data_IF_764145964512
#
_entry.id   IF_764145964512
#
_cell.length_a   1.000
_cell.length_b   1.000
_cell.length_c   1.000
_cell.angle_alpha   90.00
_cell.angle_beta   90.00
_cell.angle_gamma   90.00
#
_symmetry.space_group_name_H-M   'P 1'
#
loop_
_entity.id
_entity.type
_entity.pdbx_description
1 polymer ?
#
# COMPACT_ATOMS: atom_id res chain seq x y z
N UNK A 1 2.37 -17.43 -2.60
CA UNK A 1 3.11 -15.93 -2.29
C UNK A 1 2.66 -16.31 -0.82
N UNK A 2 3.75 -15.98 0.01
CA UNK A 2 3.73 -15.25 1.50
C UNK A 2 3.77 -13.96 1.09
N UNK A 3 2.95 -13.19 2.23
CA UNK A 3 2.60 -11.24 1.93
C UNK A 3 3.25 -11.06 3.50
N UNK A 4 3.36 -10.04 3.76
CA UNK A 4 3.60 -9.51 5.18
C UNK A 4 2.88 -7.69 5.34
N UNK A 5 2.90 -7.59 5.89
CA UNK A 5 2.68 -6.04 6.26
C UNK A 5 3.53 -5.34 7.34
N UNK A 6 4.15 -4.54 7.40
CA UNK A 6 4.70 -3.64 8.41
C UNK A 6 3.71 -2.75 8.87
N UNK A 7 3.11 -2.78 9.75
CA UNK A 7 2.54 -1.60 10.33
C UNK A 7 3.69 -0.94 11.58
N UNK A 8 3.70 0.66 11.67
CA UNK A 8 4.89 0.94 12.52
C UNK A 8 4.49 2.54 12.57
N UNK A 9 4.81 3.20 14.30
CA UNK A 9 4.67 4.58 13.98
C UNK A 9 5.47 5.23 13.45
N UNK A 10 5.27 5.89 12.31
CA UNK A 10 5.47 6.97 11.61
C UNK A 10 6.35 8.25 12.74
N UNK A 11 7.65 8.17 12.91
CA UNK A 11 8.29 9.72 13.18
C UNK A 11 8.06 11.21 12.37
N UNK A 12 6.88 11.67 12.92
CA UNK A 12 6.59 12.79 11.73
C UNK A 12 7.54 13.92 11.51
N UNK A 13 7.76 14.06 10.14
CA UNK A 13 8.49 14.78 8.82
C UNK A 13 10.44 14.07 9.52
N UNK A 14 10.57 13.17 10.05
CA UNK A 14 12.00 12.59 10.32
C UNK A 14 11.75 11.24 9.16
N UNK A 15 12.28 11.62 8.13
CA UNK A 15 12.47 10.64 7.41
C UNK A 15 14.13 9.24 7.50
N UNK A 16 15.09 9.91 7.91
CA UNK A 16 16.18 9.12 8.56
C UNK A 16 15.64 7.99 10.05
N UNK A 17 15.23 8.72 10.93
CA UNK A 17 14.42 7.43 12.02
C UNK A 17 13.43 6.79 11.36
N UNK A 18 12.74 7.20 9.88
CA UNK A 18 11.74 6.06 9.67
C UNK A 18 12.73 5.11 9.12
N UNK A 19 13.73 5.51 7.99
CA UNK A 19 14.39 5.03 7.53
C UNK A 19 14.94 3.73 8.06
N UNK A 20 15.49 4.41 9.23
CA UNK A 20 16.52 3.30 10.56
C UNK A 20 15.41 2.28 10.78
N UNK A 21 13.90 2.69 11.33
CA UNK A 21 12.77 2.21 11.95
C UNK A 21 12.48 0.97 10.93
N UNK A 22 12.20 1.48 9.66
CA UNK A 22 11.68 -0.04 8.72
C UNK A 22 13.35 -1.12 8.78
N UNK A 23 13.84 -0.36 8.61
CA UNK A 23 15.56 -1.61 7.79
C UNK A 23 15.55 -2.29 9.28
N UNK A 24 15.25 -2.36 10.35
CA UNK A 24 15.13 -2.78 11.73
C UNK A 24 14.10 -3.71 11.86
N UNK A 25 12.71 -3.38 11.50
CA UNK A 25 11.67 -4.22 10.89
C UNK A 25 11.50 -5.31 10.11
N UNK A 26 11.98 -4.79 8.64
CA UNK A 26 12.46 -5.55 7.85
C UNK A 26 13.72 -6.61 8.02
N UNK A 27 14.12 -6.80 8.81
CA UNK A 27 15.39 -7.93 9.40
C UNK A 27 14.79 -8.29 10.08
N UNK A 28 13.18 -8.31 10.59
CA UNK A 28 12.29 -9.42 11.48
C UNK A 28 11.52 -9.85 10.39
N UNK A 29 11.29 -9.88 9.02
CA UNK A 29 10.34 -10.69 8.59
C UNK A 29 10.92 -11.29 8.16
N UNK A 30 9.79 -12.42 7.91
CA UNK A 30 10.84 -14.09 7.53
C UNK A 30 11.14 -14.10 6.36
N UNK A 31 12.53 -14.98 6.06
CA UNK A 31 13.09 -14.95 4.97
C UNK A 31 12.41 -15.65 3.59
N UNK A 32 11.28 -16.43 4.05
CA UNK A 32 10.59 -16.95 3.03
C UNK A 32 9.03 -16.14 2.49
N UNK A 33 9.58 -14.38 2.85
CA UNK A 33 8.54 -13.64 2.27
C UNK A 33 8.79 -13.33 1.07
N UNK A 34 7.66 -13.21 0.17
CA UNK A 34 7.72 -12.83 -1.38
C UNK A 34 7.36 -11.38 -1.31
N UNK A 35 6.39 -10.41 -0.35
CA UNK A 35 6.25 -9.16 -0.52
C UNK A 35 5.81 -8.64 0.51
N UNK A 36 6.28 -7.55 0.90
CA UNK A 36 6.23 -6.60 2.07
C UNK A 36 5.21 -5.47 1.56
N UNK A 37 4.42 -4.81 2.59
CA UNK A 37 3.69 -3.50 2.15
C UNK A 37 4.20 -2.90 3.51
N UNK A 38 4.33 -1.44 3.02
CA UNK A 38 4.57 -0.71 3.95
C UNK A 38 3.28 0.28 4.62
N UNK A 39 2.87 1.28 4.87
CA UNK A 39 2.09 2.31 5.51
C UNK A 39 2.08 2.77 4.41
N UNK A 40 0.89 4.23 3.82
CA UNK A 40 1.12 5.59 3.22
C UNK A 40 2.03 6.17 4.19
N UNK A 41 2.97 7.04 2.90
CA UNK A 41 3.67 7.66 3.35
C UNK A 41 4.54 7.44 4.15
N UNK A 42 5.05 6.07 4.47
CA UNK A 42 6.21 5.17 5.08
C UNK A 42 7.49 6.12 5.41
N UNK A 43 7.90 7.28 4.92
CA UNK A 43 9.38 8.20 5.27
C UNK A 43 9.03 8.99 6.24
N UNK A 44 7.30 10.04 6.05
CA UNK A 44 7.25 11.25 6.78
C UNK A 44 5.83 11.33 7.05
N UNK A 45 5.48 10.45 7.50
CA UNK A 45 3.57 10.48 7.45
C UNK A 45 3.05 12.03 6.50
N UNK A 46 1.95 12.63 7.30
CA UNK A 46 1.30 13.30 6.47
C UNK A 46 1.86 14.71 7.11
N UNK A 47 2.23 15.44 6.40
CA UNK A 47 2.89 16.60 6.38
C UNK A 47 1.69 17.78 6.73
N UNK A 48 2.31 18.95 7.73
CA UNK A 48 0.86 19.69 8.00
C UNK A 48 0.99 20.98 7.28
N UNK A 49 1.93 21.54 6.52
CA UNK A 49 2.11 22.39 5.31
C UNK A 49 2.70 21.84 3.71
N UNK A 50 2.14 22.61 2.89
CA UNK A 50 2.96 22.86 1.56
C UNK A 50 4.32 22.95 1.76
N UNK A 51 4.91 23.84 2.41
CA UNK A 51 6.49 24.48 2.50
C UNK A 51 7.19 22.87 3.04
N UNK A 52 7.05 22.42 4.49
CA UNK A 52 7.25 21.16 4.42
C UNK A 52 7.41 20.27 3.30
N UNK A 53 6.20 19.54 2.79
CA UNK A 53 6.05 18.83 1.19
C UNK A 53 7.37 19.55 0.56
N UNK A 54 7.99 20.63 -0.14
CA UNK A 54 8.65 21.01 -1.11
C UNK A 54 9.86 20.43 0.07
N UNK A 55 10.22 20.50 1.38
CA UNK A 55 11.20 20.55 2.17
C UNK A 55 11.71 18.80 1.98
N UNK A 56 10.62 18.14 1.98
CA UNK A 56 10.23 16.45 2.54
C UNK A 56 10.57 15.36 1.14
N UNK A 57 9.72 16.31 0.19
CA UNK A 57 9.62 15.43 -0.69
C UNK A 57 11.11 14.95 -1.75
N UNK A 58 10.63 13.80 -2.36
CA UNK A 58 12.22 13.29 -2.71
C UNK A 58 12.08 13.01 -4.30
N UNK A 59 13.13 13.26 -4.89
CA UNK A 59 13.57 12.70 -6.29
C UNK A 59 13.32 11.14 -6.38
N UNK A 60 13.50 10.96 -7.80
CA UNK A 60 13.51 9.77 -8.02
C UNK A 60 15.02 8.54 -7.66
N UNK A 61 16.00 9.18 -7.00
CA UNK A 61 17.39 8.88 -6.59
C UNK A 61 17.33 9.30 -4.74
N UNK A 62 16.23 9.56 -4.45
CA UNK A 62 16.08 10.02 -3.07
C UNK A 62 16.20 8.79 -1.54
N UNK A 63 16.67 9.29 -0.53
CA UNK A 63 17.20 8.58 0.49
C UNK A 63 16.29 7.05 0.35
N UNK A 64 14.66 7.57 0.38
CA UNK A 64 14.30 6.54 0.67
C UNK A 64 13.79 5.48 -0.71
N UNK A 65 13.99 5.74 -1.57
CA UNK A 65 14.20 4.67 -2.99
C UNK A 65 15.48 3.98 -2.96
N UNK A 66 16.53 4.63 -3.08
CA UNK A 66 17.33 3.68 -2.63
C UNK A 66 18.10 3.00 -1.91
N UNK A 67 17.34 3.25 -0.38
CA UNK A 67 17.09 2.17 0.42
C UNK A 67 15.70 1.35 0.27
N UNK A 68 14.92 1.55 -0.24
CA UNK A 68 14.15 0.28 -0.74
C UNK A 68 14.34 -0.59 -1.40
N UNK A 69 15.55 0.02 -2.91
CA UNK A 69 16.46 -0.96 -3.84
C UNK A 69 17.00 -1.94 -3.30
N UNK A 70 18.30 -1.32 -1.79
CA UNK A 70 19.02 -1.99 -1.48
C UNK A 70 18.24 -3.16 -0.08
N UNK A 71 17.20 -2.96 0.31
CA UNK A 71 15.99 -3.75 0.56
C UNK A 71 15.97 -4.89 -0.01
N UNK A 72 15.28 -4.29 -0.79
CA UNK A 72 14.85 -5.41 -2.18
C UNK A 72 15.23 -6.82 -2.41
N UNK A 73 16.50 -5.80 -2.89
CA UNK A 73 17.57 -6.76 -3.33
C UNK A 73 18.37 -7.54 -2.01
N UNK A 74 18.68 -7.16 -1.32
CA UNK A 74 19.01 -8.54 0.34
C UNK A 74 18.62 -9.26 0.69
N UNK A 75 17.28 -8.52 0.88
CA UNK A 75 15.84 -9.89 1.39
C UNK A 75 15.60 -10.89 0.24
N UNK A 76 15.53 -10.01 -1.15
CA UNK A 76 14.69 -10.71 -1.96
C UNK A 76 13.12 -11.01 -1.87
N UNK A 77 12.52 -10.30 -1.24
CA UNK A 77 11.17 -9.83 -1.49
C UNK A 77 10.91 -8.41 -2.21
N UNK A 78 9.89 -8.49 -2.58
CA UNK A 78 9.27 -7.21 -3.40
C UNK A 78 8.89 -6.41 -2.09
N UNK A 79 9.10 -4.94 -2.10
CA UNK A 79 8.71 -4.03 -1.34
C UNK A 79 7.37 -3.06 -2.20
N UNK A 80 6.30 -2.84 -1.20
CA UNK A 80 5.25 -2.03 -1.48
C UNK A 80 5.11 -0.91 -0.33
N UNK A 81 4.69 0.44 -0.82
CA UNK A 81 4.12 1.45 0.47
C UNK A 81 4.13 2.49 -0.56
N UNK A 82 3.98 4.00 -0.09
CA UNK A 82 4.02 4.84 -0.76
C UNK A 82 5.07 6.21 0.01
N UNK A 83 5.38 7.51 -0.24
CA UNK A 83 5.80 8.48 -0.14
C UNK A 83 5.52 9.53 -0.76
N UNK A 84 6.12 11.06 -0.19
CA UNK A 84 6.39 12.32 -1.03
C UNK A 84 7.21 12.33 -2.27
N UNK A 85 7.07 12.17 -3.75
CA UNK A 85 8.01 12.46 -4.82
C UNK A 85 7.73 14.12 -5.29
N UNK A 86 8.79 14.62 -5.63
CA UNK A 86 8.92 15.20 -6.73
C UNK A 86 9.16 14.83 -8.06
N UNK A 87 8.65 15.25 -8.75
CA UNK A 87 8.64 15.42 -10.21
C UNK A 87 8.52 15.89 -11.37
N UNK A 88 9.40 16.64 -11.98
CA UNK A 88 8.45 17.29 -13.19
C UNK A 88 8.28 18.71 -12.37
N UNK A 89 8.82 19.12 -11.48
CA UNK A 89 8.46 20.28 -10.56
C UNK A 89 6.90 20.09 -9.85
N UNK A 90 6.40 19.16 -10.06
CA UNK A 90 5.22 18.59 -8.95
C UNK A 90 5.27 17.89 -7.72
N UNK A 91 4.38 17.62 -7.09
CA UNK A 91 4.78 16.79 -5.88
C UNK A 91 3.63 16.34 -5.97
N UNK A 92 3.99 14.59 -5.29
CA UNK A 92 2.90 13.91 -5.44
C UNK A 92 3.14 12.56 -4.33
N UNK A 93 1.69 12.32 -3.51
CA UNK A 93 2.09 11.20 -3.18
C UNK A 93 1.72 9.68 -3.49
N UNK A 94 2.84 9.48 -4.23
CA UNK A 94 3.82 8.28 -5.01
C UNK A 94 3.72 7.08 -4.56
N UNK A 95 2.84 6.00 -4.62
CA UNK A 95 2.76 4.64 -4.13
C UNK A 95 4.32 3.99 -5.40
N UNK A 96 5.28 2.95 -4.90
CA UNK A 96 5.96 2.34 -5.02
C UNK A 96 5.74 0.57 -4.93
N UNK A 97 6.25 0.09 -6.18
CA UNK A 97 6.66 -1.63 -6.13
C UNK A 97 7.94 -1.72 -6.34
N UNK A 98 8.51 -1.92 -5.24
CA UNK A 98 9.94 -2.33 -5.75
C UNK A 98 10.24 -4.02 -6.23
N UNK A 99 11.08 -4.23 -6.70
CA UNK A 99 11.60 -5.64 -7.05
C UNK A 99 13.10 -5.93 -6.84
N UNK A 100 12.94 -7.40 -6.37
CA UNK A 100 14.31 -7.66 -5.86
C UNK A 100 15.78 -7.37 -6.90
N UNK A 101 15.11 -7.27 -8.15
CA UNK A 101 16.01 -6.70 -9.38
C UNK A 101 16.41 -5.72 -9.19
N UNK A 102 15.78 -4.56 -8.70
CA UNK A 102 15.55 -3.16 -8.80
C UNK A 102 14.98 -2.50 -9.38
N UNK A 103 13.93 -3.22 -10.57
CA UNK A 103 13.14 -2.29 -10.59
C UNK A 103 11.87 -1.93 -10.15
N UNK A 104 11.21 -0.61 -10.25
CA UNK A 104 10.64 0.04 -9.50
C UNK A 104 8.81 0.52 -10.90
N UNK A 105 8.12 0.00 -9.89
CA UNK A 105 6.78 0.62 -10.21
C UNK A 105 5.97 1.45 -9.59
N UNK A 106 5.62 2.44 -10.36
CA UNK A 106 5.23 3.86 -9.59
C UNK A 106 3.41 4.09 -9.39
N UNK A 107 3.07 4.28 -9.06
CA UNK A 107 1.32 5.04 -9.91
C UNK A 107 1.17 6.29 -7.97
N UNK A 108 0.79 7.52 -9.18
CA UNK A 108 0.40 8.76 -8.32
C UNK A 108 -1.10 8.45 -8.01
N UNK A 109 -1.09 8.73 -6.33
CA UNK A 109 -2.44 8.86 -5.81
C UNK A 109 -2.83 9.64 -6.42
N UNK A 110 -4.78 9.27 -6.62
CA UNK A 110 -5.84 9.77 -7.76
C UNK A 110 -6.64 10.28 -6.83
N UNK A 111 -7.04 10.30 -5.94
CA UNK A 111 -8.04 10.96 -5.17
C UNK A 111 -7.74 11.55 -3.49
N UNK A 112 -7.99 12.73 -3.66
CA UNK A 112 -7.67 13.05 -1.62
C UNK A 112 -9.23 13.16 -1.50
N UNK A 113 -9.26 12.74 0.45
CA UNK A 113 -10.67 12.66 1.23
C UNK A 113 -11.25 14.16 1.15
N UNK A 114 -11.83 14.77 0.93
CA UNK A 114 -12.47 16.26 1.15
C UNK A 114 -12.21 16.66 2.25
N UNK A 115 -12.77 16.46 3.29
CA UNK A 115 -12.80 16.07 4.67
C UNK A 115 -11.77 16.28 5.16
N UNK A 116 -10.34 16.11 4.93
CA UNK A 116 -9.08 15.55 5.62
C UNK A 116 -8.55 17.20 6.57
N UNK A 117 -8.42 17.19 7.80
CA UNK A 117 -7.57 17.90 8.37
C UNK A 117 -6.21 18.40 7.96
N UNK A 118 -5.72 17.82 6.53
CA UNK A 118 -4.40 18.04 6.15
C UNK A 118 -4.56 18.92 5.06
N UNK A 119 -4.13 19.89 4.99
CA UNK A 119 -4.34 21.24 3.93
C UNK A 119 -2.90 21.26 3.29
N UNK A 120 -2.23 19.62 2.98
CA UNK A 120 -1.19 19.55 2.14
C UNK A 120 -1.31 19.65 0.42
N UNK A 121 -1.14 20.94 -0.45
CA UNK A 121 -1.45 20.65 -1.46
C UNK A 121 -0.27 20.02 -2.64
N UNK A 122 -0.24 18.64 -2.55
CA UNK A 122 0.18 17.52 -3.84
C UNK A 122 -0.95 17.06 -4.77
N UNK A 123 -0.37 17.47 -5.74
CA UNK A 123 -0.70 16.83 -7.44
C UNK A 123 -1.32 15.69 -7.31
N UNK A 124 -2.51 15.30 -8.09
CA UNK A 124 -2.68 13.87 -8.36
C UNK A 124 -2.85 13.83 -9.17
N UNK A 125 -2.64 12.39 -9.60
CA UNK A 125 -2.33 11.48 -10.68
C UNK A 125 -3.92 11.17 -11.11
N UNK A 126 -3.83 10.78 -12.74
CA UNK A 126 -4.77 10.85 -13.44
C UNK A 126 -4.50 9.45 -14.52
N UNK A 127 -3.72 8.75 -13.89
CA UNK A 127 -3.59 7.17 -14.55
C UNK A 127 -3.48 6.11 -13.78
N UNK A 128 -5.03 5.24 -14.25
CA UNK A 128 -4.88 4.15 -13.43
C UNK A 128 -3.38 3.38 -13.12
N UNK A 129 -3.35 2.80 -11.93
CA UNK A 129 -2.45 1.79 -11.42
C UNK A 129 -1.96 0.56 -12.65
N UNK A 130 -0.58 0.48 -12.78
CA UNK A 130 -0.46 -0.25 -13.98
C UNK A 130 -0.32 -1.85 -13.42
N UNK A 131 -0.73 -2.79 -13.98
CA UNK A 131 -0.56 -4.23 -13.94
C UNK A 131 0.90 -4.77 -13.25
N UNK A 132 1.15 -4.77 -12.73
CA UNK A 132 2.91 -5.80 -11.92
C UNK A 132 2.50 -6.98 -12.30
N UNK A 133 3.35 -7.66 -12.87
CA UNK A 133 3.63 -9.06 -12.97
C UNK A 133 4.78 -9.95 -12.02
N UNK A 134 4.80 -9.97 -11.04
CA UNK A 134 5.63 -10.51 -10.26
C UNK A 134 5.44 -11.74 -9.56
N UNK A 135 6.34 -12.88 -9.85
CA UNK A 135 6.16 -14.02 -9.45
C UNK A 135 4.75 -15.02 -9.89
N UNK A 136 4.61 -14.21 -11.00
CA UNK A 136 3.23 -15.48 -11.69
C UNK A 136 2.14 -14.56 -11.47
N UNK A 137 2.23 -13.25 -10.32
CA UNK A 137 0.92 -12.73 -10.19
C UNK A 137 0.41 -11.50 -10.91
N UNK A 138 -0.54 -11.33 -10.81
CA UNK A 138 -0.94 -10.14 -11.42
C UNK A 138 -1.11 -9.21 -10.46
N UNK A 139 -0.83 -8.03 -10.02
CA UNK A 139 -0.54 -7.01 -8.51
C UNK A 139 -0.90 -5.79 -9.37
N UNK A 140 -1.93 -5.10 -8.57
CA UNK A 140 -2.45 -3.42 -8.59
C UNK A 140 -2.03 -2.69 -7.62
N UNK A 141 -1.63 -1.22 -7.28
CA UNK A 141 -1.55 -0.48 -6.25
C UNK A 141 -2.66 0.64 -6.37
N UNK A 142 -3.09 0.35 -5.01
CA UNK A 142 -4.06 2.32 -4.56
C UNK A 142 -3.46 2.38 -3.45
N UNK A 143 -3.85 3.99 -3.18
CA UNK A 143 -3.23 4.56 -2.20
C UNK A 143 -4.71 5.17 -1.54
N UNK A 144 -5.06 4.42 -0.29
CA UNK A 144 -5.63 4.76 0.37
C UNK A 144 -6.80 5.34 0.19
N UNK A 145 -7.13 6.63 0.09
CA UNK A 145 -8.95 6.98 -0.73
C UNK A 145 -9.64 6.48 -1.60
N UNK A 146 -7.73 6.47 -2.70
CA UNK A 146 -8.19 5.70 -3.32
C UNK A 146 -9.30 4.87 -3.85
N UNK A 147 -9.57 3.95 -2.76
CA UNK A 147 -10.70 2.49 -2.98
C UNK A 147 -11.82 3.13 -2.45
N UNK A 148 -11.78 4.50 -1.81
CA UNK A 148 -13.40 4.40 -1.59
C UNK A 148 -14.67 5.40 -2.86
N UNK A 149 -13.78 4.93 -4.22
CA UNK A 149 -13.98 5.33 -5.27
C UNK A 149 -14.12 4.06 -6.32
N UNK A 150 -15.43 3.79 -6.09
CA UNK A 150 -16.02 2.30 -6.61
C UNK A 150 -15.47 2.08 -8.65
N UNK A 151 -15.77 3.25 -9.24
CA UNK A 151 -15.25 2.79 -10.69
C UNK A 151 -14.10 2.76 -10.95
N UNK A 152 -12.90 3.35 -10.31
CA UNK A 152 -11.53 3.85 -10.20
C UNK A 152 -11.21 3.01 -9.31
N UNK A 153 -11.58 1.58 -8.28
CA UNK A 153 -10.82 0.94 -8.23
C UNK A 153 -11.11 -1.01 -9.02
N UNK A 154 -12.38 -0.67 -9.16
CA UNK A 154 -13.00 -1.47 -10.51
C UNK A 154 -12.01 -1.80 -10.90
N UNK A 155 -12.09 -0.47 -12.25
CA UNK A 155 -10.92 -0.69 -13.38
C UNK A 155 -9.54 -0.97 -12.98
N UNK A 156 -8.83 -0.51 -11.66
CA UNK A 156 -7.69 -0.85 -11.52
C UNK A 156 -7.73 -2.64 -10.76
N UNK A 157 -8.74 -3.32 -10.29
CA UNK A 157 -8.87 -4.28 -10.62
C UNK A 157 -8.99 -5.57 -11.50
N UNK A 158 -9.16 -4.95 -12.67
CA UNK A 158 -9.18 -6.01 -13.47
C UNK A 158 -7.99 -6.49 -14.39
N UNK A 159 -8.33 -8.04 -14.50
CA UNK A 159 -7.40 -8.86 -14.66
C UNK A 159 -6.25 -8.85 -13.72
N UNK A 160 -6.77 -8.44 -12.27
CA UNK A 160 -5.75 -8.64 -11.67
C UNK A 160 -6.24 -9.80 -10.48
N UNK A 161 -4.75 -9.81 -9.67
CA UNK A 161 -5.11 -11.50 -8.38
C UNK A 161 -4.93 -10.37 -7.50
N UNK A 162 -4.00 -9.24 -7.06
CA UNK A 162 -3.63 -8.75 -5.89
C UNK A 162 -3.27 -7.30 -5.72
N UNK A 163 -4.88 -6.36 -4.86
CA UNK A 163 -4.61 -5.08 -4.77
C UNK A 163 -4.31 -5.08 -3.30
N UNK A 164 -2.85 -3.83 -3.68
CA UNK A 164 -2.09 -3.44 -2.12
C UNK A 164 -2.20 -1.85 -2.36
N UNK A 165 -3.33 -1.58 -1.04
CA UNK A 165 -3.24 -0.68 -0.46
C UNK A 165 -2.45 0.31 0.55
N UNK A 166 -1.55 0.63 0.38
CA UNK A 166 -1.24 1.55 1.71
C UNK A 166 -1.92 2.43 2.00
N UNK A 167 -1.78 2.69 2.91
CA UNK A 167 -2.58 3.84 3.87
C UNK A 167 -2.63 4.15 5.41
N UNK A 168 -2.95 5.45 5.37
CA UNK A 168 -2.61 6.17 6.82
C UNK A 168 -4.51 6.54 7.60
N UNK A 169 -5.46 5.47 7.25
CA UNK A 169 -6.64 5.66 7.97
C UNK A 169 -6.94 5.83 9.64
N UNK A 170 -7.03 6.60 9.59
CA UNK A 170 -7.45 6.95 11.72
C UNK A 170 -8.56 6.27 12.11
N UNK A 171 -8.37 6.15 13.51
CA UNK A 171 -9.17 5.48 14.77
C UNK A 171 -10.48 5.51 14.19
N UNK A 172 -11.19 7.02 13.94
CA UNK A 172 -12.56 7.48 13.61
C UNK A 172 -13.13 6.37 12.61
N UNK A 173 -12.30 6.46 11.96
CA UNK A 173 -12.64 5.44 10.65
C UNK A 173 -12.37 4.15 9.85
N UNK A 174 -12.05 3.58 11.13
CA UNK A 174 -11.60 1.95 11.19
C UNK A 174 -12.88 1.16 10.89
N UNK A 175 -13.97 1.31 10.67
CA UNK A 175 -15.15 0.89 10.20
C UNK A 175 -15.33 0.95 9.01
N UNK A 176 -15.18 1.79 8.46
CA UNK A 176 -15.18 2.32 6.91
C UNK A 176 -14.34 1.63 6.03
N UNK A 177 -12.62 1.65 6.84
CA UNK A 177 -11.55 0.74 6.30
C UNK A 177 -12.08 -0.75 6.11
N UNK A 178 -12.40 -1.23 7.81
CA UNK A 178 -12.56 -2.82 7.30
C UNK A 178 -13.40 -3.31 6.59
N UNK A 179 -14.55 -2.77 6.12
CA UNK A 179 -15.61 -2.96 5.38
C UNK A 179 -15.73 -2.92 3.77
N UNK A 180 -14.93 -1.34 3.84
CA UNK A 180 -14.28 -0.88 2.22
C UNK A 180 -13.58 -2.15 1.52
N UNK A 181 -12.47 -2.70 2.00
CA UNK A 181 -11.54 -3.67 1.85
C UNK A 181 -12.43 -4.83 1.53
N UNK A 182 -13.03 -5.09 2.22
CA UNK A 182 -14.09 -6.59 2.35
C UNK A 182 -14.79 -6.16 0.58
N UNK A 183 -15.79 -5.35 0.90
CA UNK A 183 -16.32 -4.92 -0.35
C UNK A 183 -15.74 -5.06 -1.84
N UNK A 184 -14.47 -4.24 -1.65
CA UNK A 184 -13.52 -4.79 -3.23
C UNK A 184 -12.82 -5.96 -3.03
N UNK A 185 -12.83 -6.23 -2.49
CA UNK A 185 -12.18 -8.31 -2.42
C UNK A 185 -13.40 -9.28 -2.98
N UNK A 186 -14.62 -9.23 -2.42
CA UNK A 186 -15.61 -9.79 -2.97
C UNK A 186 -15.90 -9.28 -4.59
N UNK A 187 -16.27 -8.11 -4.55
CA UNK A 187 -16.51 -7.62 -5.97
C UNK A 187 -15.71 -7.62 -7.24
N UNK A 188 -14.95 -7.64 -7.03
CA UNK A 188 -13.46 -8.01 -7.97
C UNK A 188 -13.27 -9.29 -7.87
N UNK A 189 -13.99 -10.16 -7.27
CA UNK A 189 -12.72 -11.67 -6.56
C UNK A 189 -11.18 -11.62 -6.59
N UNK A 190 -10.72 -10.65 -5.98
CA UNK A 190 -9.09 -10.51 -5.28
C UNK A 190 -8.82 -10.95 -4.32
N UNK A 191 -7.67 -11.04 -3.94
CA UNK A 191 -6.90 -10.58 -3.02
C UNK A 191 -6.69 -9.28 -2.36
N UNK A 192 -7.04 -8.87 -1.40
CA UNK A 192 -6.53 -7.41 -0.88
C UNK A 192 -5.56 -7.30 0.09
N UNK A 193 -4.68 -6.62 0.11
CA UNK A 193 -4.08 -6.22 1.25
C UNK A 193 -3.83 -4.43 1.90
N UNK A 194 -4.74 -4.34 2.73
CA UNK A 194 -4.74 -2.82 3.18
C UNK A 194 -3.38 -2.92 4.14
N UNK A 195 -2.78 -1.79 4.37
CA UNK A 195 -1.31 -1.85 5.16
C UNK A 195 -1.54 -0.47 5.81
N UNK A 196 -1.79 -0.43 6.79
CA UNK A 196 -2.35 1.03 7.89
C UNK A 196 -1.15 1.00 8.68
N UNK A 197 -0.90 2.34 8.99
CA UNK A 197 0.39 2.67 9.72
C UNK A 197 -0.57 2.67 11.02
N UNK A 198 0.08 2.56 12.37
CA UNK A 198 -0.20 2.82 13.73
C UNK A 198 0.50 4.19 14.47
N UNK A 199 0.26 4.41 15.58
CA UNK A 199 0.33 5.57 16.23
C UNK A 199 -0.46 6.27 16.37
N UNK A 200 0.15 8.07 16.42
CA UNK A 200 -0.38 9.22 16.19
C UNK A 200 0.34 10.14 16.01
N UNK A 201 -0.31 11.13 14.98
CA UNK A 201 0.03 12.72 14.76
C UNK A 201 -0.70 13.98 15.14
N UNK A 202 -0.47 14.96 14.97
CA UNK A 202 -0.88 16.01 15.54
C UNK A 202 -2.46 15.90 15.25
N UNK A 203 -3.29 15.65 14.60
CA UNK A 203 -4.55 15.20 13.45
C UNK A 203 -4.96 14.27 14.07
N UNK A 204 -4.55 13.45 14.32
CA UNK A 204 -5.25 11.90 14.05
C UNK A 204 -4.67 10.93 15.45
N UNK A 205 -5.13 9.51 15.63
CA UNK A 205 -4.82 8.51 15.91
C UNK A 205 -5.02 7.49 15.27
N UNK A 206 -4.11 6.57 15.22
CA UNK A 206 -4.31 5.83 14.08
C UNK A 206 -3.89 4.26 14.42
N UNK A 207 -5.19 3.99 15.36
CA UNK A 207 -5.29 2.19 15.70
C UNK A 207 -6.09 1.74 14.96
N UNK A 208 -6.11 2.20 13.73
CA UNK A 208 -6.92 0.66 12.89
C UNK A 208 -5.97 -0.34 12.25
N UNK A 209 -6.55 -1.40 12.38
CA UNK A 209 -6.11 -2.71 11.92
C UNK A 209 -5.68 -2.62 10.55
N UNK A 210 -4.11 -3.25 10.46
CA UNK A 210 -4.22 -3.46 8.74
C UNK A 210 -4.86 -5.20 8.54
N UNK A 211 -4.85 -4.87 7.19
CA UNK A 211 -5.95 -6.38 6.84
C UNK A 211 -5.36 -7.33 6.04
N UNK A 212 -5.32 -8.55 5.51
CA UNK A 212 -5.28 -9.11 4.24
C UNK A 212 -6.57 -10.08 4.22
N UNK A 213 -7.45 -9.74 3.36
CA UNK A 213 -8.81 -10.50 2.52
C UNK A 213 -8.82 -10.72 1.56
N UNK A 214 -8.90 -12.65 1.49
CA UNK A 214 -9.63 -13.60 0.26
C UNK A 214 -10.68 -12.79 -0.54
N UNK A 215 -10.67 -13.29 -1.60
CA UNK A 215 -11.80 -12.69 -2.73
C UNK A 215 -13.39 -13.52 -1.91
N UNK A 216 -13.65 -14.14 -0.99
CA UNK A 216 -14.67 -14.47 0.36
C UNK A 216 -14.65 -12.88 1.11
N UNK A 217 -13.71 -12.27 1.24
CA UNK A 217 -13.86 -11.06 2.14
C UNK A 217 -13.10 -11.75 3.84
N UNK A 218 -13.04 -13.01 3.87
CA UNK A 218 -12.16 -13.63 5.42
C UNK A 218 -11.13 -13.06 5.37
N UNK A 219 -10.76 -12.52 6.64
CA UNK A 219 -9.23 -12.25 7.07
C UNK A 219 -8.43 -13.56 7.37
N UNK A 220 -7.58 -13.58 6.09
CA UNK A 220 -6.48 -14.55 6.43
C UNK A 220 -5.25 -13.80 6.99
N UNK A 221 -4.93 -13.14 7.82
CA UNK A 221 -4.03 -12.60 8.47
C UNK A 221 -4.22 -13.22 10.17
N UNK A 222 -2.60 -13.57 9.87
CA UNK A 222 -1.75 -14.06 11.30
C UNK A 222 -0.87 -13.01 11.67
N UNK A 223 -0.68 -12.55 12.87
CA UNK A 223 0.67 -12.24 13.16
C UNK A 223 1.23 -13.12 14.07
N UNK A 224 2.68 -12.56 13.96
CA UNK A 224 4.14 -12.97 14.30
C UNK A 224 5.20 -12.28 14.65
N UNK A 225 5.46 -11.93 15.58
CA UNK A 225 7.06 -11.00 16.06
C UNK A 225 6.05 -9.30 15.79
N UNK A 226 4.97 -9.23 15.96
CA UNK A 226 4.55 -7.94 15.50
C UNK A 226 4.38 -7.75 14.27
N UNK A 227 4.13 -8.54 13.16
CA UNK A 227 3.86 -8.30 11.37
C UNK A 227 2.81 -9.27 11.34
N UNK A 228 1.94 -8.60 10.54
CA UNK A 228 1.11 -9.39 10.00
C UNK A 228 1.80 -10.36 8.65
N UNK A 229 1.29 -11.23 8.39
CA UNK A 229 1.35 -12.43 7.58
C UNK A 229 0.21 -13.14 6.69
N UNK A 230 0.45 -13.25 5.64
CA UNK A 230 -0.30 -14.77 4.82
C UNK A 230 0.21 -15.11 3.89
N UNK A 231 -0.46 -16.56 3.51
CA UNK A 231 -0.22 -16.80 2.54
C UNK A 231 -1.27 -17.46 2.02
N UNK A 232 -1.14 -16.65 0.04
CA UNK A 232 -2.19 -16.25 -0.89
C UNK A 232 -1.48 -17.19 -1.51
N UNK A 233 -2.89 -17.75 -2.48
CA UNK A 233 -2.86 -19.24 -2.98
C UNK A 233 -3.54 -18.71 -4.63
N UNK A 234 -2.66 -18.41 -5.63
CA UNK A 234 -3.53 -18.33 -7.19
C UNK A 234 -4.61 -18.99 -7.57
N UNK A 235 -4.14 -20.78 -7.58
CA UNK A 235 -4.81 -22.06 -7.35
C UNK A 235 -6.51 -21.75 -6.91
N UNK A 236 -6.00 -21.64 -6.00
CA UNK A 236 -7.55 -21.74 -5.07
C UNK A 236 -8.02 -20.46 -5.39
N UNK A 237 -7.59 -18.65 -6.12
CA UNK A 237 -8.38 -17.65 -6.42
C UNK A 237 -8.88 -18.04 -7.80
N UNK A 238 -8.18 -19.25 -8.73
CA UNK A 238 -8.51 -19.39 -10.14
C UNK A 238 -9.61 -20.29 -10.49
N UNK A 239 -9.65 -21.50 -9.27
CA UNK A 239 -10.77 -22.50 -9.12
C UNK A 239 -12.30 -21.25 -8.68
N UNK A 240 -11.83 -20.35 -7.68
CA UNK A 240 -13.14 -19.72 -7.21
C UNK A 240 -13.93 -18.70 -8.13
N UNK A 241 -13.10 -18.25 -9.21
CA UNK A 241 -13.41 -17.55 -10.40
C UNK A 241 -14.01 -18.83 -11.08
N UNK A 242 -13.58 -20.32 -11.54
CA UNK A 242 -14.23 -20.43 -12.27
C UNK A 242 -15.26 -21.36 -12.03
N UNK A 243 -15.73 -21.47 -10.51
CA UNK A 243 -17.04 -21.46 -10.42
C UNK A 243 -18.24 -20.30 -10.80
N UNK A 244 -17.66 -19.34 -11.04
CA UNK A 244 -18.37 -18.59 -12.20
C UNK A 244 -19.93 -17.60 -11.24
N UNK A 245 -18.86 -17.03 -9.93
CA UNK A 245 -20.07 -16.55 -9.16
C UNK A 245 -20.41 -14.73 -9.67
N UNK A 246 -19.40 -14.11 -10.08
CA UNK A 246 -19.32 -13.18 -10.98
C UNK A 246 -19.17 -12.94 -12.09
N UNK A 247 -19.43 -12.86 -13.35
CA UNK A 247 -18.98 -12.48 -14.71
C UNK A 247 -18.30 -10.86 -14.81
N UNK A 248 -16.77 -10.57 -14.05
CA UNK A 248 -16.21 -9.91 -14.36
C UNK A 248 -16.46 -8.78 -15.38
N UNK A 249 -16.88 -9.36 -17.02
CA UNK A 249 -16.98 -8.78 -17.93
C UNK A 249 -18.05 -8.10 -18.09
N UNK A 250 -19.04 -8.47 -17.34
CA UNK A 250 -20.23 -7.89 -17.84
C UNK A 250 -20.50 -6.29 -17.02
N UNK A 251 -19.16 -5.39 -16.99
CA UNK A 251 -19.36 -4.10 -16.51
C UNK A 251 -18.66 -3.11 -17.31
#
# INVERSE_FOLDING_TARGET
MKVAIISHEIAWADKEENIITIAELLNRVDKNCDLVILPELFSTGYLSSTEQLYDMAEDEDGISIVNLQRWAQYFNFAICGSYFAKEQGKYYNKAFFVEPSGEITYYNKCHKYSNSKLNVNYALGNVKSPIIRFRGWNISMLVSDDILYPVWSRQSAKNIDLMLVPSSWPTEEKYKWKHILIGRAIENQIYIVGANRIGRDDFYDYNTPSYIFDFNGSNIAFEKNNILYAEIDKKILETHREKGFLDLNQD
#
